data_IF_161078887398
#
_entry.id   IF_161078887398
#
_cell.length_a   1.000
_cell.length_b   1.000
_cell.length_c   1.000
_cell.angle_alpha   90.00
_cell.angle_beta   90.00
_cell.angle_gamma   90.00
#
_symmetry.space_group_name_H-M   'P 1'
#
loop_
_entity.id
_entity.type
_entity.pdbx_description
1 polymer ?
#
# COMPACT_ATOMS: atom_id res chain seq x y z
N UNK A 1 17.94 -15.30 35.86
CA UNK A 1 17.10 -15.00 34.71
C UNK A 1 15.65 -15.31 35.17
N UNK A 2 14.75 -13.65 35.47
CA UNK A 2 13.66 -14.14 35.20
C UNK A 2 12.86 -13.50 33.77
N UNK A 3 12.01 -14.46 33.50
CA UNK A 3 11.14 -14.18 32.28
C UNK A 3 10.11 -12.68 32.20
N UNK A 4 10.62 -11.91 31.54
CA UNK A 4 9.26 -10.91 31.62
C UNK A 4 8.12 -11.46 30.72
N UNK A 5 6.90 -10.86 31.18
CA UNK A 5 5.91 -11.29 30.35
C UNK A 5 5.00 -10.40 29.54
N UNK A 6 5.62 -10.82 28.03
CA UNK A 6 4.85 -9.54 27.14
C UNK A 6 3.43 -10.53 26.91
N UNK A 7 2.96 -9.18 27.07
CA UNK A 7 1.49 -8.95 27.52
C UNK A 7 0.94 -8.55 26.15
N UNK A 8 0.19 -9.24 25.28
CA UNK A 8 0.00 -8.68 23.84
C UNK A 8 -1.06 -7.63 23.94
N UNK A 9 -1.72 -6.42 23.46
CA UNK A 9 -2.74 -5.61 23.82
C UNK A 9 -4.12 -6.27 22.86
N UNK A 10 -4.97 -6.65 24.11
CA UNK A 10 -6.37 -6.84 22.83
C UNK A 10 -6.51 -6.04 22.44
N UNK A 11 -7.36 -5.32 21.79
CA UNK A 11 -8.17 -4.41 21.42
C UNK A 11 -9.65 -4.58 21.62
N UNK A 12 -10.16 -3.92 22.66
CA UNK A 12 -11.71 -3.00 23.20
C UNK A 12 -11.98 -2.64 21.83
N UNK A 13 -13.89 -3.36 21.68
CA UNK A 13 -14.24 -2.51 20.62
C UNK A 13 -14.91 -1.44 21.52
N UNK A 14 -14.06 -0.15 20.50
CA UNK A 14 -14.91 1.52 21.41
C UNK A 14 -15.22 2.01 19.91
N UNK A 15 -16.73 2.61 19.89
CA UNK A 15 -17.52 3.44 19.06
C UNK A 15 -16.38 4.68 18.50
N UNK A 16 -17.08 4.09 17.03
CA UNK A 16 -16.82 5.78 16.52
C UNK A 16 -15.84 6.69 16.22
N UNK A 17 -15.95 6.74 14.64
CA UNK A 17 -15.22 7.74 14.02
C UNK A 17 -13.79 7.48 13.55
N UNK A 18 -13.47 6.64 12.36
CA UNK A 18 -12.50 6.34 11.58
C UNK A 18 -11.28 7.38 11.66
N UNK A 19 -11.07 7.37 12.54
CA UNK A 19 -9.26 8.36 12.35
C UNK A 19 -8.13 7.24 12.59
N UNK A 20 -7.38 6.28 12.15
CA UNK A 20 -6.20 5.73 12.84
C UNK A 20 -5.25 7.09 12.36
N UNK A 21 -4.73 7.18 13.55
CA UNK A 21 -3.60 7.68 13.82
C UNK A 21 -2.60 7.48 12.86
N UNK A 22 -1.74 8.51 12.51
CA UNK A 22 -0.68 8.26 11.43
C UNK A 22 0.16 8.16 12.56
N UNK A 23 0.75 7.50 13.20
CA UNK A 23 2.23 7.51 13.54
C UNK A 23 3.18 6.96 12.68
N UNK A 24 3.68 8.06 12.30
CA UNK A 24 4.71 8.52 11.53
C UNK A 24 5.90 8.04 12.46
N UNK A 25 6.53 7.07 12.24
CA UNK A 25 7.60 7.04 12.98
C UNK A 25 7.75 5.88 14.04
N UNK A 26 6.89 4.84 13.80
CA UNK A 26 7.19 3.69 15.12
C UNK A 26 8.73 3.31 14.05
N UNK A 27 9.82 2.99 14.71
CA UNK A 27 11.22 2.24 14.05
C UNK A 27 10.64 0.52 14.33
N UNK A 28 9.65 0.08 15.34
CA UNK A 28 9.28 -1.47 15.11
C UNK A 28 8.87 -1.97 13.99
N UNK A 29 7.76 -0.98 13.37
CA UNK A 29 7.41 -1.67 12.09
C UNK A 29 8.01 -1.19 10.90
N UNK A 30 8.99 -0.05 11.05
CA UNK A 30 10.15 -0.77 10.11
C UNK A 30 10.72 -1.61 9.82
N UNK A 31 11.31 -2.16 10.79
CA UNK A 31 11.93 -3.25 11.64
C UNK A 31 11.19 -4.44 10.69
N UNK A 32 10.02 -4.62 10.26
CA UNK A 32 9.65 -5.54 9.50
C UNK A 32 9.34 -5.64 8.10
N UNK A 33 9.85 -4.53 7.49
CA UNK A 33 10.16 -4.44 5.95
C UNK A 33 9.21 -3.75 5.10
N UNK A 34 8.02 -4.21 5.97
CA UNK A 34 6.95 -3.45 5.18
C UNK A 34 5.29 -3.70 6.14
N UNK A 35 4.55 -2.64 6.32
CA UNK A 35 3.72 -2.60 7.17
C UNK A 35 2.46 -1.99 6.14
N UNK A 36 0.87 -1.79 6.96
CA UNK A 36 -0.27 -0.69 6.57
C UNK A 36 0.12 0.79 7.25
N UNK A 37 0.50 1.35 6.24
CA UNK A 37 0.68 2.77 6.72
C UNK A 37 -1.08 3.45 6.86
N UNK A 38 -1.74 3.29 5.82
CA UNK A 38 -2.83 3.13 5.79
C UNK A 38 -4.20 3.10 5.73
N UNK A 39 -5.24 2.51 6.12
CA UNK A 39 -6.05 1.02 6.35
C UNK A 39 -6.66 1.48 5.21
N UNK A 40 -8.10 0.41 4.68
CA UNK A 40 -8.86 1.07 3.86
C UNK A 40 -10.29 1.64 4.56
N UNK A 41 -11.24 2.51 3.90
CA UNK A 41 -12.24 3.32 4.87
C UNK A 41 -13.36 1.34 4.92
N UNK A 42 -13.98 1.15 5.99
CA UNK A 42 -14.78 0.23 6.39
C UNK A 42 -13.82 -1.19 7.01
N UNK A 43 -12.58 -1.10 6.82
CA UNK A 43 -11.70 -2.31 7.36
C UNK A 43 -11.24 -2.93 6.18
N UNK A 44 -11.85 -3.42 5.01
CA UNK A 44 -11.57 -4.67 4.33
C UNK A 44 -11.09 -3.35 3.15
N UNK A 45 -10.06 -3.92 2.45
CA UNK A 45 -9.64 -3.35 1.28
C UNK A 45 -10.27 -4.06 -0.11
N UNK A 46 -10.71 -3.45 -0.78
CA UNK A 46 -11.28 -3.90 -2.52
C UNK A 46 -9.20 -3.87 -3.51
N UNK A 47 -8.56 -3.26 -2.68
CA UNK A 47 -7.36 -2.64 -3.69
C UNK A 47 -6.31 -2.38 -2.79
N UNK A 48 -4.98 -2.83 -2.92
CA UNK A 48 -3.80 -2.35 -1.82
C UNK A 48 -2.66 -1.80 -2.69
N UNK A 49 -2.05 -0.51 -2.29
CA UNK A 49 -1.28 0.52 -2.69
C UNK A 49 -0.05 0.13 -2.06
N UNK A 50 1.26 -0.09 -2.58
CA UNK A 50 2.27 -0.72 -2.17
C UNK A 50 3.40 0.45 -2.48
N UNK A 51 3.80 1.47 -1.66
CA UNK A 51 4.67 2.77 -1.43
C UNK A 51 6.26 1.52 -1.54
N UNK A 52 6.83 2.32 -2.39
CA UNK A 52 8.32 2.55 -1.77
C UNK A 52 8.43 3.26 -0.66
N UNK A 53 9.99 3.23 -0.46
CA UNK A 53 10.49 4.32 0.48
C UNK A 53 10.60 5.24 -0.16
N UNK A 54 9.83 6.25 -0.25
CA UNK A 54 9.74 7.84 -0.52
C UNK A 54 8.56 8.28 -1.23
N UNK A 55 7.95 7.50 -1.72
CA UNK A 55 6.71 7.04 -2.50
C UNK A 55 5.28 6.88 -1.72
N UNK A 56 5.44 6.96 -0.37
CA UNK A 56 4.37 6.99 0.48
C UNK A 56 3.10 8.25 0.29
N UNK A 57 3.85 9.29 -0.02
CA UNK A 57 2.88 10.54 -0.20
C UNK A 57 1.98 10.28 -1.47
N UNK A 58 2.35 9.89 -2.34
CA UNK A 58 1.30 9.91 -3.11
C UNK A 58 1.09 8.86 -3.58
N UNK A 59 1.08 7.38 -2.84
CA UNK A 59 0.31 6.75 -2.48
C UNK A 59 -0.99 7.15 -1.77
N UNK A 60 -0.95 7.83 -0.52
CA UNK A 60 -1.49 8.08 0.68
C UNK A 60 -2.93 9.65 -0.32
N UNK A 61 -2.55 10.10 -1.49
CA UNK A 61 -3.01 10.81 -2.31
C UNK A 61 -3.99 10.76 -3.11
N UNK A 62 -3.35 9.24 -4.16
CA UNK A 62 -4.08 8.39 -4.14
C UNK A 62 -5.23 7.79 -3.56
N UNK A 63 -4.59 6.97 -2.43
CA UNK A 63 -6.00 6.28 -2.02
C UNK A 63 -6.86 7.73 -1.62
N UNK A 64 -7.02 8.59 -1.10
CA UNK A 64 -7.63 9.64 -1.05
C UNK A 64 -8.87 10.20 -2.10
N UNK A 65 -8.37 9.89 -3.34
CA UNK A 65 -9.01 10.11 -4.13
C UNK A 65 -9.86 9.03 -4.82
N UNK A 66 -9.17 7.90 -4.33
CA UNK A 66 -9.94 6.46 -4.71
C UNK A 66 -11.30 6.25 -3.79
N UNK A 67 -11.10 6.42 -1.86
CA UNK A 67 -12.32 6.48 -1.38
C UNK A 67 -12.91 7.51 -1.53
N UNK A 68 -12.65 8.78 -1.92
CA UNK A 68 -13.99 9.65 -2.93
C UNK A 68 -15.09 9.26 -3.70
N UNK A 69 -14.50 8.17 -4.51
CA UNK A 69 -15.12 7.54 -5.38
C UNK A 69 -15.39 5.94 -4.74
N UNK A 70 -15.50 6.05 -3.75
CA UNK A 70 -16.40 4.54 -3.12
C UNK A 70 -15.23 3.61 -3.16
N UNK A 71 -14.08 3.62 -3.57
CA UNK A 71 -13.08 2.19 -3.67
C UNK A 71 -12.07 2.39 -2.12
N UNK A 72 -12.30 1.34 -1.46
CA UNK A 72 -11.91 0.78 -0.25
C UNK A 72 -9.81 0.45 -0.73
N UNK A 73 -9.47 1.52 -0.40
CA UNK A 73 -8.34 1.43 -0.58
C UNK A 73 -7.24 1.51 0.47
N UNK A 74 -6.13 0.61 0.65
CA UNK A 74 -4.97 0.14 2.07
C UNK A 74 -3.73 0.67 1.36
N UNK A 75 -2.89 1.28 2.33
CA UNK A 75 -1.74 1.84 1.51
C UNK A 75 -0.70 0.90 2.70
N UNK A 76 0.09 0.17 1.52
CA UNK A 76 1.37 -0.35 2.47
C UNK A 76 2.73 0.48 2.17
N UNK A 77 3.23 0.39 2.84
CA UNK A 77 4.55 0.93 2.94
C UNK A 77 5.44 -0.23 2.96
N UNK A 78 6.37 -0.46 1.95
CA UNK A 78 7.05 -1.54 1.82
C UNK A 78 9.15 -1.06 1.33
N UNK A 79 9.51 -0.62 2.79
CA UNK A 79 10.98 -0.05 2.27
C UNK A 79 11.92 -1.16 2.22
N UNK A 80 11.45 -2.29 2.57
CA UNK A 80 12.70 -3.63 2.74
C UNK A 80 11.59 -5.05 2.15
N UNK A 81 11.66 -5.21 1.18
CA UNK A 81 11.14 -6.23 0.69
C UNK A 81 11.37 -7.63 0.83
N UNK A 82 12.85 -7.68 1.23
CA UNK A 82 13.46 -8.89 1.36
C UNK A 82 13.13 -9.15 3.12
N UNK A 83 13.37 -8.08 3.54
CA UNK A 83 12.86 -8.55 4.95
C UNK A 83 11.26 -8.83 5.84
N UNK A 84 10.95 -7.83 4.92
CA UNK A 84 8.74 -8.01 4.35
C UNK A 84 8.71 -10.42 4.17
N UNK A 85 9.82 -10.27 3.13
CA UNK A 85 9.39 -11.74 2.41
C UNK A 85 9.73 -13.19 3.89
N UNK A 86 10.74 -12.40 4.63
CA UNK A 86 11.38 -13.18 6.13
C UNK A 86 9.75 -13.11 6.87
N UNK A 87 9.00 -12.56 7.17
CA UNK A 87 8.23 -12.48 8.12
C UNK A 87 7.23 -13.51 8.25
N UNK A 88 6.69 -13.70 9.19
CA UNK A 88 5.48 -15.24 9.43
C UNK A 88 4.22 -15.15 8.58
N UNK A 89 4.07 -15.92 8.03
CA UNK A 89 3.11 -16.04 7.03
C UNK A 89 1.34 -15.14 7.44
N UNK A 90 1.14 -15.23 8.52
CA UNK A 90 0.25 -14.20 9.23
C UNK A 90 -0.08 -13.09 9.76
N UNK A 91 1.94 -12.24 9.55
CA UNK A 91 1.77 -11.42 9.53
C UNK A 91 1.62 -10.66 7.67
N UNK A 92 2.23 -11.33 6.90
CA UNK A 92 2.08 -11.11 5.43
C UNK A 92 0.78 -11.13 4.92
N UNK A 93 -0.49 -11.94 4.99
CA UNK A 93 -1.53 -12.22 5.10
C UNK A 93 -2.09 -11.08 5.85
N UNK A 94 -1.96 -10.61 6.90
CA UNK A 94 -2.20 -8.98 7.88
C UNK A 94 -1.99 -8.05 6.71
N UNK A 95 -0.79 -7.75 6.21
CA UNK A 95 -0.48 -6.66 5.81
C UNK A 95 -0.60 -6.90 4.17
N UNK A 96 -0.90 -7.93 3.72
CA UNK A 96 -1.31 -8.11 2.27
C UNK A 96 -1.75 -9.43 1.83
N UNK A 97 -3.31 -9.19 2.18
CA UNK A 97 -4.40 -10.74 2.15
C UNK A 97 -4.62 -11.07 0.88
N UNK A 98 -3.89 -12.72 0.24
CA UNK A 98 -4.35 -12.98 -0.45
C UNK A 98 -5.44 -12.95 -1.47
N UNK A 99 -6.51 -12.91 -0.96
CA UNK A 99 -8.14 -12.42 -1.49
C UNK A 99 -8.20 -11.22 -1.90
N UNK A 100 -7.15 -9.82 -1.79
CA UNK A 100 -6.93 -9.02 -2.11
C UNK A 100 -6.09 -8.94 -3.66
N UNK A 101 -6.50 -9.38 -4.93
CA UNK A 101 -6.14 -9.36 -5.82
C UNK A 101 -5.42 -8.20 -6.51
N UNK A 102 -6.19 -7.09 -6.23
CA UNK A 102 -5.99 -5.84 -6.84
C UNK A 102 -4.72 -5.15 -6.16
N UNK A 103 -3.95 -4.91 -6.90
CA UNK A 103 -2.43 -4.74 -6.46
C UNK A 103 -1.47 -3.51 -7.13
N UNK A 104 -1.54 -2.67 -6.88
CA UNK A 104 -0.51 -1.67 -7.75
C UNK A 104 0.88 -1.32 -6.62
N UNK A 105 2.20 -1.37 -7.41
CA UNK A 105 3.39 -0.89 -6.37
C UNK A 105 3.29 0.41 -7.37
N UNK A 106 3.62 1.44 -6.42
CA UNK A 106 4.10 3.02 -6.67
C UNK A 106 5.69 2.87 -6.31
N UNK A 107 6.45 3.15 -7.02
CA UNK A 107 8.03 3.47 -6.54
C UNK A 107 8.68 3.97 -7.95
N UNK A 108 9.65 4.72 -7.86
CA UNK A 108 10.09 5.43 -9.07
C UNK A 108 11.30 4.57 -9.44
N UNK A 109 11.78 3.00 -8.42
CA UNK A 109 12.86 2.29 -8.98
C UNK A 109 12.11 1.07 -10.34
N UNK A 110 12.94 0.35 -10.06
CA UNK A 110 12.79 -0.93 -11.28
C UNK A 110 11.50 -2.02 -10.65
N UNK A 111 10.58 -2.22 -11.47
CA UNK A 111 9.86 -2.79 -11.03
C UNK A 111 9.92 -4.35 -11.02
N UNK A 112 11.34 -5.08 -11.16
CA UNK A 112 11.13 -6.79 -10.95
C UNK A 112 11.19 -7.22 -9.73
N UNK A 113 11.40 -6.82 -8.51
CA UNK A 113 10.87 -6.86 -7.48
C UNK A 113 9.23 -7.27 -6.94
N UNK A 114 8.54 -6.42 -7.10
CA UNK A 114 7.24 -6.11 -6.95
C UNK A 114 6.34 -6.87 -7.76
N UNK A 115 6.49 -7.51 -9.23
CA UNK A 115 5.62 -8.43 -9.27
C UNK A 115 5.34 -9.96 -8.69
N UNK A 116 6.07 -10.31 -8.26
CA UNK A 116 5.83 -11.47 -6.85
C UNK A 116 4.51 -11.26 -6.20
N UNK A 117 4.68 -9.45 -5.17
CA UNK A 117 3.77 -8.96 -5.06
C UNK A 117 2.35 -8.66 -5.41
N UNK A 118 2.59 -8.29 -6.29
CA UNK A 118 1.66 -7.96 -7.60
C UNK A 118 0.15 -9.17 -8.33
N UNK A 119 0.85 -10.25 -7.95
CA UNK A 119 -0.01 -11.23 -8.62
C UNK A 119 -0.32 -11.00 -10.36
N UNK A 120 -1.20 -11.73 -11.08
CA UNK A 120 -1.56 -11.74 -11.96
C UNK A 120 -2.51 -10.45 -12.53
N UNK A 121 -2.87 -9.72 -11.51
CA UNK A 121 -3.93 -8.56 -11.42
C UNK A 121 -3.22 -7.49 -11.84
N UNK A 122 -2.38 -7.37 -10.85
CA UNK A 122 -1.56 -6.33 -10.65
C UNK A 122 -0.79 -5.40 -11.26
N UNK A 123 -0.32 -4.25 -11.62
CA UNK A 123 0.50 -3.40 -12.19
C UNK A 123 1.08 -2.49 -11.62
N UNK A 124 2.72 -2.36 -11.90
CA UNK A 124 3.44 -1.48 -11.63
C UNK A 124 3.23 -0.27 -11.91
N UNK A 125 3.33 0.66 -11.09
CA UNK A 125 3.10 2.56 -11.47
C UNK A 125 4.79 3.02 -10.90
N UNK A 126 5.55 3.45 -12.01
CA UNK A 126 6.63 3.96 -11.81
C UNK A 126 7.36 4.83 -13.00
N UNK A 127 8.92 5.50 -12.35
CA UNK A 127 9.07 6.16 -13.37
C UNK A 127 10.31 5.41 -14.30
N UNK A 128 9.64 4.99 -15.60
CA UNK A 128 10.54 3.99 -16.58
C UNK A 128 12.21 4.76 -16.44
N UNK A 129 13.11 3.76 -16.90
CA UNK A 129 14.40 4.53 -17.04
C UNK A 129 14.24 5.96 -18.07
N UNK A 130 14.98 7.10 -16.95
CA UNK A 130 15.08 8.14 -17.51
C UNK A 130 16.78 8.23 -18.04
N UNK A 131 16.83 8.15 -19.22
CA UNK A 131 18.09 8.08 -20.40
C UNK A 131 18.75 10.00 -19.74
N UNK A 132 18.56 10.49 -18.94
CA UNK A 132 18.78 11.80 -18.90
C UNK A 132 18.79 12.32 -17.50
N UNK A 133 20.17 12.63 -17.25
CA UNK A 133 20.36 13.32 -15.93
C UNK A 133 19.72 14.12 -15.34
N UNK A 134 18.62 13.91 -14.98
CA UNK A 134 17.09 14.85 -14.51
C UNK A 134 16.74 14.85 -13.34
N UNK A 135 16.99 15.94 -12.01
CA UNK A 135 17.06 15.88 -10.80
C UNK A 135 15.30 14.76 -10.49
N UNK A 136 15.26 14.15 -9.46
CA UNK A 136 14.37 13.25 -9.47
C UNK A 136 13.03 13.83 -8.89
N UNK A 137 12.92 14.83 -8.17
CA UNK A 137 12.04 15.69 -7.80
C UNK A 137 11.28 16.33 -9.43
N UNK A 138 12.20 17.00 -10.33
CA UNK A 138 11.57 17.49 -11.74
C UNK A 138 10.69 15.91 -12.49
N UNK A 139 11.40 14.59 -12.43
CA UNK A 139 10.99 13.63 -13.40
C UNK A 139 9.33 13.27 -12.95
N UNK A 140 9.15 13.32 -11.43
CA UNK A 140 7.90 12.63 -11.19
C UNK A 140 7.27 13.69 -11.29
N UNK A 141 7.53 14.89 -11.67
CA UNK A 141 6.22 15.94 -12.52
C UNK A 141 6.24 16.13 -14.01
N UNK A 142 7.05 15.93 -14.48
CA UNK A 142 7.30 15.90 -15.61
C UNK A 142 6.75 14.21 -16.43
N UNK A 143 6.82 13.13 -15.68
CA UNK A 143 6.78 11.69 -16.46
C UNK A 143 5.54 11.05 -15.43
N UNK A 144 4.66 11.69 -14.80
CA UNK A 144 3.37 11.85 -14.71
C UNK A 144 3.17 10.25 -13.48
N UNK A 145 4.11 10.47 -12.44
CA UNK A 145 4.17 9.85 -11.29
C UNK A 145 3.44 11.39 -10.23
N UNK A 146 2.14 10.72 -10.42
CA UNK A 146 0.98 11.72 -9.96
C UNK A 146 -0.28 11.03 -8.91
N UNK A 147 -0.65 10.88 -7.89
CA UNK A 147 -1.90 10.39 -7.50
C UNK A 147 -3.03 10.01 -8.52
N UNK A 148 -3.17 10.99 -9.49
CA UNK A 148 -4.46 10.91 -10.18
C UNK A 148 -3.76 9.53 -11.28
N UNK A 149 -2.92 9.23 -11.74
CA UNK A 149 -2.41 8.11 -12.27
C UNK A 149 -2.10 6.80 -11.29
N UNK A 150 -1.65 7.04 -10.33
CA UNK A 150 -1.98 5.80 -9.49
C UNK A 150 -3.59 5.32 -9.08
N UNK A 151 -4.10 6.37 -9.16
CA UNK A 151 -6.02 6.15 -9.04
C UNK A 151 -6.56 5.79 -10.12
N UNK A 152 -6.13 5.97 -11.63
CA UNK A 152 -6.78 5.47 -12.34
C UNK A 152 -5.94 4.49 -12.79
N UNK A 153 -4.68 3.53 -12.42
CA UNK A 153 -4.15 2.57 -12.69
C UNK A 153 -5.00 1.70 -11.77
N UNK A 154 -5.25 2.25 -10.14
CA UNK A 154 -5.81 1.33 -9.40
C UNK A 154 -7.45 1.01 -10.31
N UNK A 155 -7.62 1.38 -10.36
CA UNK A 155 -8.96 1.51 -10.85
C UNK A 155 -9.33 0.59 -12.23
N UNK A 156 -8.17 0.65 -12.59
CA UNK A 156 -8.20 -0.26 -13.99
C UNK A 156 -7.88 -2.01 -13.59
N UNK A 157 -6.84 -1.54 -12.15
CA UNK A 157 -7.13 -3.33 -11.69
C UNK A 157 -7.39 -3.64 -11.13
N UNK A 158 -8.48 -3.36 -10.43
CA UNK A 158 -9.39 -3.59 -9.64
C UNK A 158 -10.92 -3.86 -10.52
N UNK A 159 -10.59 -3.62 -11.79
CA UNK A 159 -11.66 -4.40 -12.91
C UNK A 159 -11.19 -5.18 -13.66
N UNK A 160 -10.17 -5.28 -13.57
CA UNK A 160 -9.34 -6.56 -14.45
C UNK A 160 -9.10 -7.76 -12.88
N UNK A 161 -9.47 -7.19 -11.86
CA UNK A 161 -9.24 -8.48 -10.59
C UNK A 161 -10.65 -9.26 -10.24
N UNK A 162 -11.62 -8.24 -11.27
CA UNK A 162 -13.28 -9.06 -11.17
C UNK A 162 -13.28 -8.50 -9.55
N UNK A 163 -13.46 -7.39 -9.44
CA UNK A 163 -14.33 -6.75 -8.17
C UNK A 163 -15.51 -5.81 -8.82
N UNK A 164 -16.57 -6.70 -8.49
CA UNK A 164 -18.11 -5.78 -8.23
C UNK A 164 -18.06 -4.61 -8.26
N UNK A 165 -18.08 -3.15 -7.96
CA UNK A 165 -18.40 -2.17 -7.39
C UNK A 165 -19.40 -2.55 -6.42
N UNK A 166 -18.87 -2.40 -4.98
CA UNK A 166 -20.34 -2.47 -4.20
C UNK A 166 -21.29 -1.27 -4.45
N UNK A 167 -22.50 -1.27 -5.30
CA UNK A 167 -23.20 -0.46 -5.00
C UNK A 167 -23.97 -0.16 -3.77
N UNK A 168 -23.64 1.44 -3.39
CA UNK A 168 -24.51 1.24 -2.12
C UNK A 168 -25.13 1.67 -2.38
N UNK A 169 -26.58 0.91 -1.46
CA UNK A 169 -28.09 1.59 -1.59
C UNK A 169 -28.10 2.30 -0.35
#
# INVERSE_FOLDING_TARGET
PSPVPTSVPTPSPGTGRGAAVYESGDPGRSRRGGYVLAEAEGGEPDLVLIAGAGEAEVALDARAILQRDGIAARVVAMPRLERFRQQPAAYREQVLPVRVRARVSVTAGAALGWYELLGDAGIPVGLGRSGTGTPYTALLRQHGFTAERVAATARAVLARAGHRHREHE
#
